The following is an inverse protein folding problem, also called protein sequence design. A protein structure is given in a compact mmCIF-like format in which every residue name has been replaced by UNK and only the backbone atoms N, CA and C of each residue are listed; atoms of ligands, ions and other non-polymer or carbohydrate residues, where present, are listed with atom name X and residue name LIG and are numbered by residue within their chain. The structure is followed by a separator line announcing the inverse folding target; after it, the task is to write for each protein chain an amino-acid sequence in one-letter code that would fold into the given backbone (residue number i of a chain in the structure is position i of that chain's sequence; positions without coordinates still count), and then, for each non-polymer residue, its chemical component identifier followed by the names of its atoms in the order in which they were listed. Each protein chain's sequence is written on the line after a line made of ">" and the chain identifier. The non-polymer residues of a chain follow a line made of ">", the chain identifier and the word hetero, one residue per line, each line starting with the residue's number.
data_IF_708378043874
#
_entry.id   IF_708378043874
#
_cell.length_a   1.000
_cell.length_b   1.000
_cell.length_c   1.000
_cell.angle_alpha   90.00
_cell.angle_beta   90.00
_cell.angle_gamma   90.00
#
_symmetry.space_group_name_H-M   'P 1'
#
loop_
_entity.id
_entity.type
_entity.pdbx_description
1 polymer ?
#
# COMPACT_ATOMS: atom_id res chain seq x y z
N UNK A 1 -5.50 -1.78 -12.22
CA UNK A 1 -6.54 -1.21 -11.80
C UNK A 1 -7.36 -1.67 -11.89
N UNK A 2 -7.94 -3.09 -12.16
CA UNK A 2 -9.60 -3.86 -12.19
C UNK A 2 -9.69 -4.08 -10.17
N UNK A 3 -8.04 -4.40 -9.90
CA UNK A 3 -8.23 -4.88 -8.78
C UNK A 3 -8.70 -3.98 -7.45
N UNK A 4 -8.52 -2.25 -7.83
CA UNK A 4 -8.79 -1.57 -7.38
C UNK A 4 -9.91 -0.89 -7.39
N UNK A 5 -10.54 -1.60 -8.23
CA UNK A 5 -12.32 -0.70 -8.88
C UNK A 5 -13.16 -1.93 -8.22
N UNK A 6 -12.53 -3.21 -7.53
CA UNK A 6 -12.96 -4.56 -7.30
C UNK A 6 -13.43 -4.56 -5.67
N UNK A 7 -12.07 -4.54 -5.20
CA UNK A 7 -11.75 -4.31 -3.30
C UNK A 7 -12.10 -2.81 -3.13
N UNK A 8 -11.94 -2.07 -3.49
CA UNK A 8 -12.12 -0.53 -3.08
C UNK A 8 -13.26 0.91 -3.70
N UNK A 9 -13.83 0.67 -4.58
CA UNK A 9 -14.50 1.24 -5.08
C UNK A 9 -13.86 2.63 -6.12
N UNK A 10 -12.95 2.50 -6.17
CA UNK A 10 -12.04 3.38 -6.63
C UNK A 10 -10.91 3.60 -8.51
N UNK A 11 -11.09 4.21 -9.17
CA UNK A 11 -10.06 4.41 -9.96
C UNK A 11 -8.54 5.20 -9.73
N UNK A 12 -7.72 4.83 -9.88
CA UNK A 12 -6.24 5.24 -9.52
C UNK A 12 -5.62 5.39 -11.06
N UNK A 13 -4.12 6.70 -10.66
CA UNK A 13 -3.49 6.26 -11.62
C UNK A 13 -2.19 5.66 -10.79
N UNK A 14 -1.52 5.22 -11.31
CA UNK A 14 -0.30 4.72 -10.75
C UNK A 14 1.23 5.83 -11.48
N UNK A 15 0.99 6.15 -10.14
CA UNK A 15 2.75 6.77 -10.31
C UNK A 15 4.38 6.28 -10.16
N UNK A 16 4.60 7.27 -9.21
CA UNK A 16 6.70 6.65 -9.21
C UNK A 16 5.92 5.23 -8.37
N UNK A 17 7.48 4.48 -8.60
CA UNK A 17 7.41 3.17 -7.53
C UNK A 17 8.12 3.99 -6.07
N UNK A 18 7.96 2.99 -5.22
CA UNK A 18 8.23 3.93 -3.99
C UNK A 18 9.69 2.66 -3.82
N UNK A 19 9.00 1.25 -4.00
CA UNK A 19 9.95 0.18 -3.62
C UNK A 19 9.77 -1.22 -4.27
N UNK A 20 11.04 -2.07 -4.19
CA UNK A 20 10.23 -3.32 -4.36
C UNK A 20 11.71 -3.96 -3.60
N UNK A 21 10.47 -5.04 -2.94
CA UNK A 21 11.15 -5.55 -1.86
C UNK A 21 10.48 -7.19 -2.24
N UNK A 22 12.03 -7.93 -2.39
CA UNK A 22 12.11 -9.41 -2.18
C UNK A 22 11.78 -10.14 -0.62
N UNK A 23 10.67 -11.04 -0.22
CA UNK A 23 10.75 -11.25 1.35
C UNK A 23 10.61 -12.82 1.27
N UNK A 24 11.48 -13.84 1.74
CA UNK A 24 11.34 -15.70 1.65
C UNK A 24 10.07 -15.58 3.21
N UNK A 25 9.20 -16.33 2.62
CA UNK A 25 8.45 -17.22 3.83
C UNK A 25 8.68 -18.52 3.52
N UNK A 26 8.27 -19.16 4.94
CA UNK A 26 8.11 -20.82 4.88
C UNK A 26 7.54 -21.32 4.01
N UNK A 27 6.44 -20.68 3.12
CA UNK A 27 5.62 -21.34 1.92
C UNK A 27 6.64 -20.77 0.75
N UNK A 28 7.04 -20.06 0.61
CA UNK A 28 7.63 -19.49 -0.44
C UNK A 28 8.21 -17.42 -1.04
N UNK A 29 8.46 -17.57 -2.01
CA UNK A 29 8.94 -16.46 -1.98
C UNK A 29 7.93 -15.37 -2.14
N UNK A 30 7.82 -13.84 -1.67
CA UNK A 30 6.64 -12.83 -2.51
C UNK A 30 7.92 -12.09 -2.50
N UNK A 31 7.72 -10.97 -4.05
CA UNK A 31 8.05 -10.21 -4.34
C UNK A 31 6.78 -9.28 -4.37
N UNK A 32 7.51 -8.06 -3.77
CA UNK A 32 6.32 -6.95 -3.39
C UNK A 32 6.94 -5.47 -4.12
N UNK A 33 6.06 -5.13 -5.24
CA UNK A 33 6.42 -3.93 -5.35
C UNK A 33 5.46 -2.80 -5.16
N UNK A 34 6.04 -2.17 -4.32
CA UNK A 34 5.19 -0.39 -3.98
C UNK A 34 4.82 0.73 -5.07
N UNK A 35 3.86 1.17 -5.77
CA UNK A 35 3.88 2.39 -6.34
C UNK A 35 2.89 3.70 -5.45
N UNK A 36 3.45 5.01 -5.79
CA UNK A 36 1.99 5.81 -5.32
C UNK A 36 0.93 5.54 -5.99
N UNK A 37 0.00 6.26 -5.46
CA UNK A 37 -1.24 6.30 -6.28
C UNK A 37 -2.21 7.06 -5.69
N UNK A 38 -2.80 7.91 -6.81
CA UNK A 38 -3.14 8.98 -6.62
C UNK A 38 -5.03 8.74 -7.48
N UNK A 39 -5.90 9.23 -6.34
CA UNK A 39 -7.36 8.76 -6.53
C UNK A 39 -7.81 9.86 -7.68
N UNK A 40 -8.47 9.23 -9.05
CA UNK A 40 -9.15 9.84 -10.12
C UNK A 40 -10.75 10.06 -9.96
N UNK A 41 -10.99 9.03 -9.47
CA UNK A 41 -12.66 8.56 -9.29
C UNK A 41 -12.69 7.79 -7.95
N UNK A 42 -13.66 8.30 -7.54
CA UNK A 42 -14.68 6.97 -6.69
C UNK A 42 -13.95 7.44 -5.21
N UNK A 43 -14.73 6.64 -3.89
CA UNK A 43 -13.75 7.23 -2.97
C UNK A 43 -13.62 5.59 -2.36
N UNK A 44 -12.76 4.96 -1.32
CA UNK A 44 -12.40 4.33 -0.93
C UNK A 44 -13.57 3.57 -0.07
N UNK A 45 -14.03 2.10 -0.57
CA UNK A 45 -14.77 1.37 0.65
C UNK A 45 -14.54 0.03 0.65
N UNK A 46 -13.98 -0.30 1.96
CA UNK A 46 -13.74 -1.76 2.31
C UNK A 46 -14.88 -2.71 1.54
N UNK A 47 -15.08 -3.40 0.20
CA UNK A 47 -15.37 -4.34 0.31
C UNK A 47 -15.29 -5.59 0.28
N UNK A 48 -14.48 -6.04 0.29
CA UNK A 48 -13.30 -7.66 0.35
C UNK A 48 -12.54 -7.36 2.40
N UNK A 49 -12.66 -5.97 2.44
CA UNK A 49 -11.39 -6.17 3.69
C UNK A 49 -11.98 -5.58 5.06
N UNK A 50 -11.74 -6.09 6.20
CA UNK A 50 -12.52 -5.66 7.47
C UNK A 50 -12.20 -4.21 7.91
N UNK A 51 -11.42 -3.43 7.58
CA UNK A 51 -11.29 -2.25 7.76
C UNK A 51 -10.98 -1.58 6.71
N UNK A 52 -10.62 -0.20 6.54
CA UNK A 52 -10.00 1.12 5.87
C UNK A 52 -10.60 2.00 6.51
N UNK A 53 -9.14 2.90 6.28
CA UNK A 53 -9.07 4.40 7.00
C UNK A 53 -7.62 4.81 6.06
N UNK A 54 -7.72 6.06 6.25
CA UNK A 54 -6.86 7.02 5.91
C UNK A 54 -6.38 7.28 7.29
N UNK A 55 -4.53 7.44 7.32
CA UNK A 55 -3.90 8.03 7.89
C UNK A 55 -2.70 8.66 7.69
N UNK A 56 -2.19 9.69 8.34
CA UNK A 56 -1.51 10.49 8.05
C UNK A 56 0.04 9.93 8.13
N UNK A 57 0.78 10.49 7.24
CA UNK A 57 2.47 9.34 7.14
C UNK A 57 3.12 9.46 8.48
N UNK A 58 3.03 10.29 9.08
CA UNK A 58 3.70 10.15 10.39
C UNK A 58 3.05 8.85 11.64
N UNK A 59 1.97 8.47 11.29
CA UNK A 59 0.91 7.35 12.17
C UNK A 59 1.42 5.96 11.92
N UNK A 60 1.78 6.30 10.25
CA UNK A 60 2.24 4.52 9.64
C UNK A 60 3.44 4.07 10.07
N UNK A 61 4.47 4.59 11.36
CA UNK A 61 5.20 4.14 12.14
C UNK A 61 4.79 3.23 13.06
N UNK A 62 3.41 3.81 13.88
CA UNK A 62 2.90 3.43 14.85
C UNK A 62 2.07 1.44 14.51
N UNK A 63 2.10 1.21 12.95
CA UNK A 63 1.22 0.16 13.03
C UNK A 63 1.73 -1.21 12.78
N UNK A 64 1.63 -2.25 13.36
CA UNK A 64 2.39 -3.71 12.78
C UNK A 64 1.98 -3.59 11.20
N UNK A 65 2.96 -3.44 10.58
CA UNK A 65 2.90 -3.86 9.21
C UNK A 65 4.10 -5.56 8.75
N UNK A 66 3.43 -6.28 7.91
CA UNK A 66 3.93 -7.14 7.51
C UNK A 66 5.37 -7.16 7.11
N UNK A 67 6.05 -7.95 7.12
CA UNK A 67 7.30 -7.64 7.15
C UNK A 67 7.92 -7.15 5.68
N UNK A 68 7.20 -7.76 4.41
CA UNK A 68 7.45 -7.35 2.92
C UNK A 68 7.17 -6.03 2.80
N UNK A 69 6.20 -5.56 3.79
CA UNK A 69 5.80 -3.60 3.91
C UNK A 69 6.51 -3.24 4.52
N UNK A 70 7.20 -3.22 5.78
CA UNK A 70 7.95 -2.29 6.23
C UNK A 70 9.19 -1.84 5.06
N UNK A 71 10.01 -2.18 4.52
CA UNK A 71 10.84 -0.95 3.94
C UNK A 71 9.83 -0.06 3.06
N UNK A 72 9.30 -0.39 2.49
CA UNK A 72 8.41 0.49 1.53
C UNK A 72 7.80 1.41 2.41
N UNK A 73 7.47 1.32 3.65
CA UNK A 73 6.60 1.93 4.95
C UNK A 73 7.91 3.07 5.68
N UNK A 74 9.19 2.59 5.44
CA UNK A 74 10.36 3.28 6.07
C UNK A 74 10.62 4.53 5.33
N UNK A 75 10.59 3.97 3.99
CA UNK A 75 10.53 4.34 2.76
C UNK A 75 9.73 6.26 2.45
N UNK A 76 8.78 5.80 2.24
CA UNK A 76 7.16 6.83 2.10
C UNK A 76 7.57 7.62 3.93
N UNK A 77 7.96 7.53 4.72
CA UNK A 77 8.11 7.97 6.34
C UNK A 77 9.22 9.39 6.13
N UNK A 78 10.42 8.51 5.63
CA UNK A 78 11.51 8.97 5.21
C UNK A 78 11.44 10.45 3.95
N UNK A 79 10.99 10.01 2.65
CA UNK A 79 10.44 11.15 1.69
C UNK A 79 9.57 12.07 2.54
N UNK A 80 8.43 12.10 3.49
CA UNK A 80 7.92 13.25 3.90
C UNK A 80 8.77 13.66 4.71
N UNK A 81 9.83 13.92 5.31
CA UNK A 81 10.70 14.50 6.32
C UNK A 81 11.18 15.61 5.84
#
# INVERSE_FOLDING_TARGET
>A
MRELDEELAIEAEIGERVDETEYEYDFGVVNLTTYWGNIISGEPQAREHAELRWLPIAELAQLDWAPADIPAVEKIIKAAG
#
